data_IF_504072937564
#
_entry.id   IF_504072937564
#
_cell.length_a   1.000
_cell.length_b   1.000
_cell.length_c   1.000
_cell.angle_alpha   90.00
_cell.angle_beta   90.00
_cell.angle_gamma   90.00
#
_symmetry.space_group_name_H-M   'P 1'
#
loop_
_entity.id
_entity.type
_entity.pdbx_description
1 polymer ?
#
# COMPACT_ATOMS: atom_id res chain seq x y z
N UNK A 1 2.30 59.42 50.10
CA UNK A 1 1.62 58.50 50.04
C UNK A 1 0.84 58.44 49.04
N UNK A 2 0.75 56.77 48.98
CA UNK A 2 -0.05 56.49 47.16
C UNK A 2 1.11 56.61 46.07
N UNK A 3 1.18 55.42 45.63
CA UNK A 3 2.04 54.93 44.37
C UNK A 3 1.41 54.56 42.92
N UNK A 4 1.71 54.69 42.02
CA UNK A 4 1.31 53.72 41.17
C UNK A 4 2.22 54.05 40.09
N UNK A 5 3.43 52.94 39.58
CA UNK A 5 4.24 52.85 38.32
C UNK A 5 3.35 52.23 37.45
N UNK A 6 3.54 52.37 36.21
CA UNK A 6 3.26 51.35 35.23
C UNK A 6 4.65 51.70 34.04
N UNK A 7 4.94 50.79 33.84
CA UNK A 7 6.30 50.48 32.88
C UNK A 7 5.28 49.73 31.52
N UNK A 8 5.59 51.35 30.66
CA UNK A 8 5.34 50.23 29.32
C UNK A 8 6.63 49.51 28.44
N UNK A 9 7.19 48.49 28.85
CA UNK A 9 8.30 47.55 27.82
C UNK A 9 6.97 46.78 27.17
N UNK A 10 7.11 46.78 26.11
CA UNK A 10 6.34 45.68 25.35
C UNK A 10 7.81 44.84 24.75
N UNK A 11 7.49 43.59 25.54
CA UNK A 11 8.20 42.23 24.99
C UNK A 11 7.47 41.48 23.98
N UNK A 12 7.94 41.91 22.55
CA UNK A 12 7.16 41.00 21.57
C UNK A 12 8.34 39.48 21.94
N UNK A 13 7.51 38.63 22.23
CA UNK A 13 8.14 37.21 22.30
C UNK A 13 7.31 36.59 20.94
N UNK A 14 8.15 36.37 20.07
CA UNK A 14 7.80 35.83 18.68
C UNK A 14 6.97 34.18 19.41
N UNK A 15 5.95 33.83 19.19
CA UNK A 15 5.41 32.75 19.68
C UNK A 15 5.88 31.81 18.35
N UNK A 16 7.31 31.23 18.44
CA UNK A 16 7.65 30.32 17.77
C UNK A 16 6.57 28.53 18.53
N UNK A 17 5.49 28.74 17.20
CA UNK A 17 4.66 27.53 17.02
C UNK A 17 5.43 26.69 17.38
N UNK A 18 5.52 25.83 18.46
CA UNK A 18 6.32 24.36 18.72
C UNK A 18 5.28 23.80 17.46
N UNK A 19 5.82 23.45 16.27
CA UNK A 19 5.00 22.37 15.37
C UNK A 19 5.39 20.63 16.20
N UNK A 20 4.35 20.07 17.06
CA UNK A 20 4.34 18.87 17.81
C UNK A 20 4.78 17.88 15.63
N UNK A 21 5.79 17.40 16.04
CA UNK A 21 6.43 16.57 14.98
C UNK A 21 5.55 15.47 15.16
N UNK A 22 4.30 14.55 14.90
CA UNK A 22 4.02 13.29 15.23
C UNK A 22 4.29 12.35 14.24
N UNK A 23 4.75 11.16 14.72
CA UNK A 23 5.23 10.54 14.05
C UNK A 23 4.34 9.23 13.59
N UNK A 24 4.22 8.91 12.64
CA UNK A 24 3.31 7.96 12.48
C UNK A 24 3.49 6.44 11.72
N UNK A 25 3.42 5.41 12.14
CA UNK A 25 3.96 4.20 11.64
C UNK A 25 2.89 4.31 10.55
N UNK A 26 3.40 3.80 9.12
CA UNK A 26 2.71 3.27 8.40
C UNK A 26 2.64 1.67 7.78
N UNK A 27 1.66 0.68 8.03
CA UNK A 27 1.80 -0.44 6.97
C UNK A 27 1.35 -0.40 5.46
N UNK A 28 2.27 -0.85 4.56
CA UNK A 28 1.66 -0.62 3.28
C UNK A 28 1.86 -2.10 2.71
N UNK A 29 0.69 -2.64 2.33
CA UNK A 29 0.91 -4.01 1.02
C UNK A 29 -0.06 -3.68 0.05
N UNK A 30 0.31 -4.38 -1.13
CA UNK A 30 -0.03 -5.10 -2.22
C UNK A 30 -0.03 -5.81 -2.86
N UNK A 31 -1.22 -6.67 -3.10
CA UNK A 31 -1.56 -8.07 -3.99
C UNK A 31 -2.75 -8.00 -4.43
N UNK A 32 -2.24 -8.96 -5.74
CA UNK A 32 -2.81 -9.69 -6.91
C UNK A 32 -3.65 -10.66 -6.31
N UNK A 33 -5.05 -10.53 -6.08
CA UNK A 33 -5.38 -11.66 -5.78
C UNK A 33 -6.42 -12.46 -6.95
N UNK A 34 -5.86 -12.40 -8.05
CA UNK A 34 -6.14 -13.34 -9.14
C UNK A 34 -7.48 -13.53 -9.14
N UNK A 35 -8.37 -12.73 -8.94
CA UNK A 35 -10.09 -13.04 -8.58
C UNK A 35 -10.34 -14.15 -7.96
N UNK A 36 -9.21 -14.49 -6.94
CA UNK A 36 -9.54 -15.87 -5.89
C UNK A 36 -10.42 -14.85 -4.72
N UNK A 37 -11.12 -15.50 -4.11
CA UNK A 37 -11.86 -15.04 -3.00
C UNK A 37 -10.86 -15.93 -1.94
N UNK A 38 -10.57 -15.37 -0.18
CA UNK A 38 -9.53 -15.35 0.33
C UNK A 38 -10.12 -17.04 0.58
N UNK A 39 -9.00 -18.12 1.14
CA UNK A 39 -9.82 -19.47 1.59
C UNK A 39 -10.39 -19.08 3.09
N UNK A 40 -11.10 -19.99 3.59
CA UNK A 40 -11.95 -19.48 4.80
C UNK A 40 -11.41 -20.15 6.14
N UNK A 41 -9.55 -20.82 6.22
CA UNK A 41 -8.68 -20.61 6.83
C UNK A 41 -7.53 -19.78 6.86
N UNK A 42 -7.33 -18.75 5.88
CA UNK A 42 -6.54 -17.83 5.42
C UNK A 42 -5.80 -17.09 6.94
N UNK A 43 -4.83 -16.80 7.31
CA UNK A 43 -4.18 -16.95 8.33
C UNK A 43 -3.38 -14.85 7.70
N UNK A 44 -3.46 -13.92 8.04
CA UNK A 44 -2.92 -12.95 7.93
C UNK A 44 -1.86 -12.61 8.86
N UNK A 45 -1.80 -13.27 10.25
CA UNK A 45 -0.94 -12.80 11.19
C UNK A 45 0.35 -12.08 10.53
N UNK A 46 1.12 -13.30 9.88
CA UNK A 46 2.26 -12.75 9.34
C UNK A 46 2.65 -12.09 8.63
N UNK A 47 1.44 -12.01 7.29
CA UNK A 47 1.20 -10.89 6.39
C UNK A 47 1.38 -9.62 7.09
N UNK A 48 0.44 -9.93 7.80
CA UNK A 48 0.26 -7.95 8.29
C UNK A 48 1.37 -7.45 9.53
N UNK A 49 2.61 -8.44 9.61
CA UNK A 49 3.45 -8.64 10.93
C UNK A 49 3.14 -7.64 11.98
N UNK A 50 1.75 -8.36 12.70
CA UNK A 50 1.19 -7.94 13.82
C UNK A 50 1.64 -7.91 14.98
N UNK A 51 3.29 -9.09 14.63
CA UNK A 51 3.55 -9.66 15.90
C UNK A 51 4.51 -8.75 16.27
N UNK A 52 5.28 -8.03 15.33
CA UNK A 52 6.78 -7.16 15.42
C UNK A 52 6.83 -5.63 15.37
N UNK A 53 5.72 -5.28 14.74
CA UNK A 53 5.16 -3.75 15.13
C UNK A 53 3.81 -3.73 14.84
N UNK A 54 2.80 -3.15 15.43
CA UNK A 54 1.84 -2.69 15.05
C UNK A 54 1.96 -1.36 14.34
N UNK A 55 1.24 -1.11 13.33
CA UNK A 55 1.26 0.26 12.71
C UNK A 55 0.06 0.95 12.82
N UNK A 56 -0.47 2.57 12.97
CA UNK A 56 -0.87 3.94 13.22
C UNK A 56 -1.88 3.25 11.83
N UNK A 57 -1.43 3.08 10.88
CA UNK A 57 -1.95 3.06 9.91
C UNK A 57 -1.76 1.93 8.76
N UNK A 58 -2.82 1.31 8.40
CA UNK A 58 -2.95 -0.17 7.41
C UNK A 58 -3.36 0.57 6.06
N UNK A 59 -2.94 -0.09 4.87
CA UNK A 59 -2.83 0.50 3.59
C UNK A 59 -2.83 -0.91 2.58
N UNK A 60 -4.05 -1.48 2.11
CA UNK A 60 -4.08 -2.61 1.72
C UNK A 60 -4.36 -2.38 -0.21
N UNK A 61 -3.66 -2.55 -1.07
CA UNK A 61 -4.16 -2.46 -2.50
C UNK A 61 -4.15 -4.21 -3.40
N UNK A 62 -5.99 -4.05 -3.49
CA UNK A 62 -5.73 -5.19 -4.15
C UNK A 62 -5.57 -5.29 -5.58
N UNK A 63 -5.53 -5.94 -6.07
CA UNK A 63 -5.24 -6.04 -7.98
C UNK A 63 -6.46 -7.20 -8.21
N UNK A 64 -7.22 -7.29 -9.32
CA UNK A 64 -8.17 -8.56 -9.97
C UNK A 64 -8.94 -9.00 -8.73
N UNK A 65 -9.13 -7.78 -7.74
CA UNK A 65 -10.29 -8.45 -6.63
C UNK A 65 -11.65 -9.33 -6.90
N UNK A 66 -12.26 -8.77 -8.61
CA UNK A 66 -13.01 -9.53 -8.83
C UNK A 66 -12.88 -10.28 -10.24
N UNK A 67 -13.40 -11.74 -9.94
CA UNK A 67 -13.26 -12.62 -11.51
C UNK A 67 -13.22 -11.53 -12.59
N UNK A 68 -12.59 -11.74 -13.82
CA UNK A 68 -12.41 -10.95 -14.98
C UNK A 68 -13.32 -11.49 -15.97
N UNK A 69 -15.40 -11.59 -15.37
CA UNK A 69 -16.62 -12.04 -16.40
C UNK A 69 -16.90 -10.79 -16.92
N UNK A 70 -17.54 -11.09 -18.09
CA UNK A 70 -18.48 -10.21 -18.30
C UNK A 70 -19.49 -9.29 -17.65
N UNK A 71 -19.95 -10.41 -16.60
CA UNK A 71 -21.18 -9.89 -15.47
C UNK A 71 -20.59 -9.32 -15.14
N UNK A 72 -19.09 -9.31 -14.23
CA UNK A 72 -18.72 -8.09 -13.22
C UNK A 72 -18.55 -6.99 -13.75
N UNK A 73 -18.57 -6.96 -14.95
CA UNK A 73 -18.23 -5.57 -16.09
C UNK A 73 -19.31 -4.39 -16.27
N UNK A 74 -20.32 -5.15 -15.73
CA UNK A 74 -21.95 -4.67 -15.98
C UNK A 74 -22.84 -4.48 -14.50
N UNK A 75 -22.31 -5.28 -13.39
CA UNK A 75 -22.70 -5.52 -12.17
C UNK A 75 -21.75 -4.72 -10.92
N UNK A 76 -22.26 -3.32 -10.57
CA UNK A 76 -21.44 -3.05 -9.69
C UNK A 76 -21.34 -3.86 -8.52
N UNK A 77 -19.98 -4.22 -8.45
CA UNK A 77 -19.54 -5.20 -7.17
C UNK A 77 -19.74 -6.28 -6.85
N UNK A 78 -19.34 -7.25 -7.83
CA UNK A 78 -19.36 -9.01 -6.51
C UNK A 78 -19.22 -8.56 -5.26
N UNK A 79 -19.40 -7.77 -4.44
CA UNK A 79 -19.56 -7.38 -2.99
C UNK A 79 -18.93 -8.31 -1.81
N UNK A 80 -19.52 -9.83 -2.45
CA UNK A 80 -18.99 -10.92 -1.55
C UNK A 80 -17.98 -10.66 -1.06
N UNK A 81 -16.88 -10.95 -2.42
CA UNK A 81 -15.62 -11.22 -2.79
C UNK A 81 -14.91 -9.84 -1.43
N UNK A 82 -15.32 -8.36 -1.92
CA UNK A 82 -14.75 -7.80 -1.21
C UNK A 82 -15.35 -7.81 0.27
N UNK A 83 -16.25 -8.23 0.58
CA UNK A 83 -16.44 -7.95 2.14
C UNK A 83 -16.23 -9.48 2.97
N UNK A 84 -15.99 -10.23 2.13
CA UNK A 84 -15.03 -11.66 2.78
C UNK A 84 -13.77 -11.05 3.14
N UNK A 85 -12.87 -10.60 2.28
CA UNK A 85 -11.16 -9.55 2.22
C UNK A 85 -10.96 -8.79 3.64
N UNK A 86 -12.46 -7.66 3.15
CA UNK A 86 -12.63 -6.91 4.60
C UNK A 86 -12.99 -7.13 5.75
N UNK A 87 -13.92 -8.43 6.08
CA UNK A 87 -14.13 -8.87 7.06
C UNK A 87 -12.51 -9.42 8.02
N UNK A 88 -12.16 -10.62 6.92
CA UNK A 88 -11.36 -11.23 7.29
C UNK A 88 -9.82 -10.50 8.16
N UNK A 89 -9.93 -9.17 7.35
CA UNK A 89 -8.76 -8.36 7.49
C UNK A 89 -8.78 -7.65 8.78
N UNK A 90 -10.44 -7.27 8.89
CA UNK A 90 -10.72 -6.56 10.64
C UNK A 90 -10.54 -7.31 11.60
N UNK A 91 -10.87 -8.86 11.25
CA UNK A 91 -10.74 -9.93 12.10
C UNK A 91 -9.32 -10.19 12.52
N UNK A 92 -8.48 -10.26 11.67
CA UNK A 92 -7.18 -10.16 11.98
C UNK A 92 -6.35 -8.73 12.80
N UNK A 93 -6.67 -7.88 12.54
CA UNK A 93 -6.35 -6.19 13.08
C UNK A 93 -6.93 -6.43 15.06
N UNK A 94 -8.20 -6.38 14.55
CA UNK A 94 -9.07 -6.54 15.79
C UNK A 94 -8.44 -7.64 16.76
N UNK A 95 -7.99 -8.72 16.75
CA UNK A 95 -7.33 -10.41 17.48
C UNK A 95 -6.79 -9.69 18.82
N UNK A 96 -6.19 -8.50 18.42
CA UNK A 96 -4.96 -8.26 19.93
C UNK A 96 -5.44 -6.81 20.79
N UNK A 97 -6.67 -6.32 19.82
CA UNK A 97 -7.00 -5.23 20.74
C UNK A 97 -7.71 -5.89 22.09
N UNK A 98 -8.41 -6.80 22.02
CA UNK A 98 -8.57 -7.95 23.32
C UNK A 98 -7.78 -8.25 23.90
N UNK A 99 -6.48 -8.43 23.96
CA UNK A 99 -5.08 -9.30 24.91
C UNK A 99 -4.83 -7.86 25.46
N UNK A 100 -4.77 -6.67 25.54
CA UNK A 100 -4.14 -5.54 26.11
C UNK A 100 -5.09 -4.60 27.06
N UNK A 101 -6.02 -5.58 27.62
CA UNK A 101 -6.56 -4.69 29.13
C UNK A 101 -7.36 -5.59 29.33
N UNK A 102 -7.29 -6.64 30.39
CA UNK A 102 -8.12 -7.06 31.50
C UNK A 102 -7.15 -6.83 33.01
N UNK A 103 -7.79 -5.36 34.26
CA UNK A 103 -8.84 -6.76 35.06
C UNK A 103 -10.27 -6.07 34.70
N UNK A 104 -10.91 -7.06 35.57
CA UNK A 104 -12.46 -7.25 34.96
C UNK A 104 -12.83 -5.83 35.68
N UNK A 105 -14.12 -5.76 34.41
CA UNK A 105 -15.39 -4.83 35.02
C UNK A 105 -16.01 -5.14 33.89
N UNK A 106 -17.31 -6.04 33.98
CA UNK A 106 -18.32 -5.67 32.91
C UNK A 106 -18.64 -4.36 32.79
N UNK A 107 -19.00 -3.71 31.89
CA UNK A 107 -19.50 -2.96 31.88
C UNK A 107 -20.05 -2.66 29.75
N UNK A 108 -21.44 -2.50 29.75
CA UNK A 108 -22.11 -2.55 28.37
C UNK A 108 -21.88 -1.04 27.47
N UNK A 109 -20.57 -1.41 26.96
CA UNK A 109 -20.85 0.44 25.70
C UNK A 109 -19.37 -0.22 24.72
N UNK A 110 -20.46 0.03 23.54
CA UNK A 110 -19.73 0.28 22.25
C UNK A 110 -18.72 -0.50 21.59
N UNK A 111 -19.00 -0.91 20.97
CA UNK A 111 -17.99 -1.71 19.87
C UNK A 111 -17.28 -0.75 18.98
N UNK A 112 -16.04 -1.00 19.26
CA UNK A 112 -15.11 -0.09 18.36
C UNK A 112 -15.42 0.05 16.75
N UNK A 113 -16.16 1.14 16.26
CA UNK A 113 -16.60 0.84 15.01
C UNK A 113 -15.09 1.34 14.23
N UNK A 114 -14.19 0.68 13.25
CA UNK A 114 -13.24 0.76 12.20
C UNK A 114 -14.37 2.30 11.32
N UNK A 115 -14.65 3.20 11.50
CA UNK A 115 -15.36 3.70 10.50
C UNK A 115 -14.12 4.09 9.28
N UNK A 116 -14.71 4.50 7.83
CA UNK A 116 -13.94 5.04 6.96
C UNK A 116 -13.65 6.53 7.67
N UNK A 117 -12.22 7.04 7.71
CA UNK A 117 -11.88 8.15 8.28
C UNK A 117 -12.57 9.53 7.37
N UNK A 118 -13.74 9.53 7.92
CA UNK A 118 -14.23 10.92 8.22
C UNK A 118 -15.35 11.46 9.21
N UNK A 119 -15.50 12.60 10.36
CA UNK A 119 -15.24 13.73 10.30
C UNK A 119 -14.83 14.73 11.56
N UNK A 120 -14.30 15.11 11.82
CA UNK A 120 -13.98 16.58 12.66
C UNK A 120 -13.53 17.64 12.35
N UNK A 121 -13.74 18.97 12.62
CA UNK A 121 -13.31 20.55 11.97
C UNK A 121 -12.49 20.37 12.85
N UNK A 122 -11.20 20.63 12.57
CA UNK A 122 -10.46 21.54 13.44
C UNK A 122 -9.96 22.38 12.04
N UNK A 123 -9.85 23.65 12.25
CA UNK A 123 -9.79 25.17 11.63
C UNK A 123 -8.50 25.29 12.37
N UNK A 124 -7.19 24.70 11.49
CA UNK A 124 -5.71 25.24 11.86
C UNK A 124 -5.05 24.11 12.79
N UNK A 125 -4.83 22.85 12.52
CA UNK A 125 -3.92 22.03 12.01
C UNK A 125 -3.42 21.34 10.75
N UNK A 126 -2.25 22.06 10.78
CA UNK A 126 -1.30 21.45 9.50
C UNK A 126 -0.83 20.14 9.58
N UNK A 127 -2.02 18.98 9.77
CA UNK A 127 -1.99 17.85 9.93
C UNK A 127 -0.98 17.51 8.54
N UNK A 128 -0.09 16.53 8.90
CA UNK A 128 0.49 15.88 7.24
C UNK A 128 -0.55 15.39 6.44
N UNK A 129 -0.99 15.71 5.68
CA UNK A 129 -1.51 14.78 4.39
C UNK A 129 -1.07 13.75 3.59
N UNK A 130 -1.95 12.29 4.01
CA UNK A 130 -1.54 11.26 3.29
C UNK A 130 -2.22 10.45 2.29
N UNK A 131 -1.84 10.94 0.83
CA UNK A 131 -2.99 10.08 -0.04
C UNK A 131 -2.09 8.95 -0.64
N UNK A 132 -2.76 7.62 -0.45
CA UNK A 132 -2.19 6.54 -0.91
C UNK A 132 -2.84 6.02 -2.65
N UNK A 133 -1.95 5.96 -3.44
CA UNK A 133 -2.47 5.37 -4.22
C UNK A 133 -1.91 3.74 -4.78
N UNK A 134 -2.99 3.09 -5.25
CA UNK A 134 -3.03 1.87 -5.65
C UNK A 134 -3.37 1.62 -6.83
N UNK A 135 -2.34 1.13 -7.87
CA UNK A 135 -2.75 0.97 -9.11
C UNK A 135 -2.19 -0.46 -9.60
N UNK A 136 -2.76 -0.42 -10.85
CA UNK A 136 -2.45 -1.90 -11.63
C UNK A 136 -1.98 -1.13 -13.18
N UNK A 137 -0.64 -1.42 -13.48
CA UNK A 137 -0.03 -1.39 -15.09
C UNK A 137 -0.55 -2.33 -15.97
N UNK A 138 -1.46 -2.33 -16.94
CA UNK A 138 -1.50 -3.31 -17.80
C UNK A 138 -0.93 -3.62 -18.95
N UNK A 139 -0.55 -2.42 -19.33
CA UNK A 139 -0.14 -2.95 -20.65
C UNK A 139 1.54 -3.03 -20.60
N UNK A 140 2.07 -4.07 -21.00
CA UNK A 140 3.52 -4.38 -20.75
C UNK A 140 4.62 -3.57 -21.30
N UNK A 141 3.95 -2.85 -22.41
CA UNK A 141 4.94 -2.51 -22.99
C UNK A 141 5.10 -0.92 -23.14
N UNK A 142 3.90 -0.45 -22.12
CA UNK A 142 3.49 0.69 -22.21
C UNK A 142 3.63 1.19 -20.84
N UNK A 143 4.33 0.96 -19.78
CA UNK A 143 4.22 0.59 -18.11
C UNK A 143 4.93 1.95 -17.93
N UNK A 144 5.89 2.76 -18.31
CA UNK A 144 6.50 4.72 -18.01
C UNK A 144 5.05 5.11 -18.94
N UNK A 145 4.42 5.10 -20.01
CA UNK A 145 3.79 5.80 -20.19
C UNK A 145 2.49 5.76 -19.57
N UNK A 146 2.17 5.21 -18.82
CA UNK A 146 1.15 4.69 -18.13
C UNK A 146 0.97 5.53 -16.44
N UNK A 147 2.32 5.00 -16.17
CA UNK A 147 3.24 6.16 -14.92
C UNK A 147 2.51 6.84 -15.16
N UNK A 148 3.20 7.61 -16.55
CA UNK A 148 3.44 8.98 -16.79
C UNK A 148 1.64 9.81 -16.28
N UNK A 149 1.00 9.07 -17.39
CA UNK A 149 -0.90 9.08 -18.04
C UNK A 149 -0.88 9.24 -16.08
N UNK A 150 -0.76 8.40 -15.18
CA UNK A 150 -1.27 8.22 -14.09
C UNK A 150 -1.18 9.68 -13.31
N UNK A 151 -0.17 9.51 -13.33
CA UNK A 151 0.67 11.09 -12.60
C UNK A 151 0.37 12.45 -12.98
N UNK A 152 0.14 12.35 -14.40
CA UNK A 152 -0.44 13.90 -15.01
C UNK A 152 -2.18 14.10 -14.95
N UNK A 153 -2.88 12.92 -15.17
CA UNK A 153 -4.43 12.98 -15.48
C UNK A 153 -4.85 12.66 -13.93
N UNK A 154 -4.20 12.20 -13.33
CA UNK A 154 -4.90 11.62 -11.54
C UNK A 154 -4.81 13.43 -11.35
N UNK A 155 -6.78 13.39 -10.84
CA UNK A 155 -7.41 14.48 -10.02
C UNK A 155 -8.16 14.40 -9.26
N UNK A 156 -7.97 14.49 -7.40
CA UNK A 156 -8.61 14.43 -6.47
C UNK A 156 -10.07 15.19 -6.61
N UNK A 157 -10.90 15.24 -6.07
CA UNK A 157 -11.98 15.82 -5.75
C UNK A 157 -12.08 16.53 -5.00
N UNK A 158 -12.36 18.16 -5.04
CA UNK A 158 -11.74 19.20 -3.92
C UNK A 158 -12.95 19.43 -3.04
N UNK A 159 -14.12 18.70 -2.79
CA UNK A 159 -15.29 18.72 -2.62
C UNK A 159 -15.28 18.28 -1.09
N UNK A 160 -14.52 17.66 -0.78
CA UNK A 160 -14.40 17.04 0.62
C UNK A 160 -13.23 17.94 1.46
N UNK A 161 -12.42 18.18 0.72
CA UNK A 161 -11.27 18.75 1.46
C UNK A 161 -10.45 20.16 0.28
N UNK A 162 -10.96 21.58 1.05
CA UNK A 162 -11.10 22.50 0.30
C UNK A 162 -9.13 22.75 0.08
N UNK A 163 -8.20 22.64 0.93
CA UNK A 163 -7.11 23.07 0.88
C UNK A 163 -6.32 21.97 0.84
N UNK A 164 -6.71 20.99 0.65
CA UNK A 164 -6.12 19.83 0.20
C UNK A 164 -5.62 19.61 -1.85
N UNK A 165 -4.17 18.80 -1.30
CA UNK A 165 -3.82 18.96 -2.88
C UNK A 165 -4.22 18.25 -4.01
N UNK A 166 -4.63 18.91 -5.51
CA UNK A 166 -5.74 17.94 -6.23
C UNK A 166 -5.02 16.92 -7.14
N UNK A 167 -3.43 17.21 -7.21
CA UNK A 167 -2.45 16.40 -8.42
C UNK A 167 -1.78 15.17 -7.10
N UNK A 168 -1.45 14.23 -7.78
CA UNK A 168 -0.34 13.44 -6.33
C UNK A 168 0.97 13.96 -6.28
N UNK A 169 1.45 14.24 -6.97
CA UNK A 169 2.62 15.17 -6.77
C UNK A 169 2.77 16.51 -5.83
N UNK A 170 1.49 17.40 -5.46
CA UNK A 170 1.42 18.18 -4.50
C UNK A 170 0.84 17.43 -3.03
N UNK A 171 1.01 16.44 -2.93
CA UNK A 171 1.02 15.94 -1.44
C UNK A 171 2.19 15.86 -0.57
N UNK A 172 2.78 16.13 0.09
CA UNK A 172 3.26 16.11 1.60
C UNK A 172 4.25 14.78 1.46
N UNK A 173 3.44 13.32 1.18
CA UNK A 173 3.92 12.54 1.44
C UNK A 173 3.20 11.49 -0.19
N UNK A 174 3.98 10.66 -0.86
CA UNK A 174 2.76 10.18 -1.91
C UNK A 174 3.55 8.48 -2.04
N UNK A 175 2.58 7.55 -1.28
CA UNK A 175 3.25 6.22 -1.68
C UNK A 175 2.60 5.27 -2.98
N UNK A 176 3.45 4.96 -3.93
CA UNK A 176 2.49 4.23 -5.21
C UNK A 176 3.19 2.81 -4.95
N UNK A 177 1.97 2.23 -4.85
CA UNK A 177 1.99 0.66 -4.94
C UNK A 177 0.81 -0.01 -5.78
N UNK A 178 1.44 -1.26 -6.12
CA UNK A 178 0.48 -1.54 -7.28
C UNK A 178 1.44 -2.82 -7.70
N UNK A 179 0.71 -3.83 -8.67
CA UNK A 179 0.95 -4.69 -9.87
C UNK A 179 1.60 -3.69 -11.04
N UNK A 180 3.10 -3.18 -10.84
CA UNK A 180 3.40 -2.37 -11.76
C UNK A 180 3.82 -3.02 -13.14
N UNK A 181 3.97 -4.25 -12.85
CA UNK A 181 3.92 -5.79 -13.86
C UNK A 181 5.42 -5.31 -14.74
N UNK A 182 6.59 -4.68 -14.17
CA UNK A 182 7.96 -5.00 -14.75
C UNK A 182 8.29 -6.52 -14.77
N UNK A 183 9.03 -6.51 -15.83
CA UNK A 183 9.80 -7.97 -15.56
C UNK A 183 11.37 -7.74 -15.91
N UNK A 184 11.83 -9.08 -15.36
CA UNK A 184 13.07 -9.62 -15.53
C UNK A 184 13.65 -10.04 -16.97
N UNK A 185 14.63 -9.09 -17.33
CA UNK A 185 15.68 -9.01 -19.00
C UNK A 185 16.45 -10.53 -19.03
N UNK A 186 15.69 -11.42 -18.64
CA UNK A 186 16.53 -12.70 -19.18
C UNK A 186 15.52 -13.70 -19.70
N UNK A 187 16.25 -14.52 -20.02
CA UNK A 187 15.49 -15.72 -20.77
C UNK A 187 14.37 -16.63 -19.14
N UNK A 188 13.51 -17.08 -19.52
CA UNK A 188 12.67 -17.93 -18.42
C UNK A 188 13.50 -18.80 -17.37
N UNK A 189 14.21 -19.53 -18.25
CA UNK A 189 14.87 -21.10 -17.72
C UNK A 189 16.03 -20.55 -16.76
N UNK A 190 16.45 -19.46 -17.39
CA UNK A 190 17.61 -18.67 -16.53
C UNK A 190 16.96 -18.25 -15.22
N UNK A 191 15.87 -17.36 -15.32
CA UNK A 191 15.10 -16.97 -14.15
C UNK A 191 14.76 -18.08 -13.13
N UNK A 192 14.46 -19.05 -13.94
CA UNK A 192 14.29 -20.48 -12.66
C UNK A 192 15.32 -20.70 -12.37
N UNK A 193 16.12 -20.62 -12.75
CA UNK A 193 17.80 -21.67 -12.31
C UNK A 193 18.10 -20.45 -11.34
N UNK A 194 18.17 -19.02 -11.32
CA UNK A 194 18.60 -18.04 -10.62
C UNK A 194 17.56 -18.42 -9.23
N UNK A 195 16.52 -18.14 -9.07
CA UNK A 195 15.44 -18.63 -8.36
C UNK A 195 15.97 -19.52 -7.55
N UNK A 196 15.85 -20.56 -8.05
CA UNK A 196 16.47 -22.00 -7.42
C UNK A 196 17.84 -21.78 -6.37
N UNK A 197 18.51 -20.69 -7.11
CA UNK A 197 19.90 -20.81 -6.40
C UNK A 197 19.81 -19.29 -5.26
N UNK A 198 18.91 -18.90 -5.45
CA UNK A 198 18.44 -17.91 -4.25
C UNK A 198 19.36 -16.14 -4.64
N UNK A 199 19.88 -16.94 -6.10
CA UNK A 199 20.76 -15.65 -6.36
C UNK A 199 20.01 -14.27 -6.84
N UNK A 200 19.22 -13.68 -5.80
CA UNK A 200 18.42 -12.18 -6.17
C UNK A 200 19.03 -11.36 -6.46
N UNK A 201 20.62 -10.90 -6.68
CA UNK A 201 21.52 -10.40 -6.82
C UNK A 201 21.23 -10.05 -8.80
N UNK A 202 21.45 -10.84 -8.85
CA UNK A 202 21.44 -10.94 -10.73
C UNK A 202 20.11 -10.82 -10.92
N UNK A 203 19.05 -11.30 -10.48
CA UNK A 203 17.30 -11.07 -10.81
C UNK A 203 17.36 -9.30 -10.57
N UNK A 204 18.09 -8.91 -9.82
CA UNK A 204 17.04 -7.27 -9.46
C UNK A 204 18.54 -6.71 -10.59
N UNK A 205 19.72 -6.69 -10.76
CA UNK A 205 20.26 -6.47 -11.72
C UNK A 205 20.00 -6.26 -13.58
N UNK A 206 19.12 -7.17 -13.34
CA UNK A 206 18.24 -7.61 -14.89
C UNK A 206 16.87 -7.11 -14.45
N UNK A 207 16.14 -6.59 -13.33
CA UNK A 207 14.80 -5.98 -13.43
C UNK A 207 14.44 -4.92 -13.99
N UNK A 208 13.62 -4.75 -14.86
CA UNK A 208 12.94 -3.65 -15.91
C UNK A 208 12.67 -2.42 -15.19
N UNK A 209 11.99 -3.01 -13.82
CA UNK A 209 12.02 -1.21 -13.29
C UNK A 209 13.25 -0.82 -12.54
N UNK A 210 14.31 -1.16 -12.27
CA UNK A 210 15.11 -0.68 -11.10
C UNK A 210 16.46 -0.34 -13.14
N UNK A 211 16.55 -1.03 -13.84
CA UNK A 211 16.81 0.01 -14.83
C UNK A 211 16.21 0.86 -15.39
N UNK A 212 14.48 1.36 -15.59
CA UNK A 212 14.03 2.35 -16.04
C UNK A 212 14.40 3.59 -14.74
N UNK A 213 14.15 3.01 -13.35
CA UNK A 213 14.94 3.92 -12.21
C UNK A 213 15.99 4.43 -12.52
N UNK A 214 17.37 3.81 -12.82
CA UNK A 214 18.74 3.99 -13.18
C UNK A 214 18.70 5.18 -14.20
N UNK A 215 17.75 4.65 -15.17
CA UNK A 215 17.75 5.68 -16.11
C UNK A 215 17.11 7.26 -16.20
N UNK A 216 16.37 7.20 -15.14
CA UNK A 216 15.74 8.28 -14.59
C UNK A 216 13.95 8.52 -15.92
N UNK A 217 14.21 7.46 -16.37
CA UNK A 217 12.78 7.48 -17.27
C UNK A 217 11.17 7.53 -16.66
N UNK A 218 11.30 6.79 -15.66
CA UNK A 218 10.19 7.04 -15.10
C UNK A 218 10.45 7.10 -13.12
N UNK A 219 9.45 7.40 -12.31
CA UNK A 219 9.45 7.69 -10.82
C UNK A 219 10.98 8.12 -10.29
N UNK A 220 11.11 9.83 -10.86
CA UNK A 220 12.00 10.26 -10.94
C UNK A 220 11.65 10.80 -9.15
N UNK A 221 12.74 10.53 -8.85
CA UNK A 221 12.87 10.94 -7.04
C UNK A 221 12.22 10.18 -6.49
N UNK A 222 11.60 9.13 -6.77
CA UNK A 222 10.84 8.31 -5.95
C UNK A 222 12.30 7.18 -5.21
N UNK A 223 11.90 6.57 -3.87
CA UNK A 223 12.35 5.84 -3.38
C UNK A 223 11.81 4.46 -3.43
N UNK A 224 12.28 3.35 -3.54
CA UNK A 224 12.29 2.32 -3.45
C UNK A 224 13.26 1.35 -2.33
N UNK A 225 12.54 0.42 -1.41
CA UNK A 225 13.61 -0.53 -0.07
C UNK A 225 14.37 -1.05 -1.10
N UNK A 226 15.14 -1.81 -0.57
CA UNK A 226 16.09 -2.88 -0.83
C UNK A 226 15.32 -4.05 -1.06
N UNK A 227 15.35 -4.88 -2.04
CA UNK A 227 14.40 -5.88 -2.17
C UNK A 227 15.65 -7.29 -2.04
N UNK A 228 15.07 -7.76 -1.10
CA UNK A 228 15.43 -9.05 -0.43
C UNK A 228 14.71 -10.40 -0.37
N UNK A 229 13.60 -10.26 -1.13
CA UNK A 229 12.46 -11.50 -1.12
C UNK A 229 12.62 -11.65 -2.82
N UNK A 230 12.31 -12.73 -2.60
CA UNK A 230 11.84 -13.96 -4.20
C UNK A 230 11.15 -12.80 -5.26
N UNK A 231 11.24 -13.55 -6.35
CA UNK A 231 10.06 -12.84 -7.44
C UNK A 231 8.86 -12.92 -6.76
N UNK A 232 7.60 -12.16 -6.96
CA UNK A 232 6.80 -12.40 -6.24
C UNK A 232 5.32 -12.94 -7.36
N UNK A 233 5.81 -13.01 -8.96
CA UNK A 233 5.05 -13.69 -9.94
C UNK A 233 6.02 -14.41 -10.40
N UNK A 234 5.21 -15.41 -10.76
CA UNK A 234 4.46 -16.34 -11.06
C UNK A 234 4.31 -17.82 -10.50
N UNK A 235 3.67 -18.18 -9.58
CA UNK A 235 3.30 -18.81 -8.52
C UNK A 235 2.47 -19.77 -9.02
N UNK A 236 2.29 -21.31 -9.22
CA UNK A 236 1.16 -22.26 -8.99
C UNK A 236 0.51 -21.74 -7.98
N UNK A 237 -0.90 -22.06 -8.02
CA UNK A 237 -2.19 -21.72 -7.60
C UNK A 237 -1.59 -23.22 -5.78
N UNK A 238 -1.81 -22.56 -5.10
CA UNK A 238 -1.94 -23.25 -3.66
C UNK A 238 -0.46 -24.15 -3.53
N UNK A 239 0.86 -23.52 -4.39
CA UNK A 239 1.99 -24.21 -4.08
C UNK A 239 2.94 -22.75 -4.42
N UNK A 240 4.19 -23.25 -3.16
CA UNK A 240 5.48 -22.21 -3.12
C UNK A 240 6.38 -22.32 -4.23
N UNK A 241 5.96 -23.46 -5.10
CA UNK A 241 6.70 -23.52 -6.56
C UNK A 241 6.20 -22.30 -7.74
N UNK A 242 6.96 -22.07 -8.44
CA UNK A 242 6.60 -21.02 -9.45
C UNK A 242 6.07 -21.92 -10.78
N UNK A 243 5.00 -21.15 -11.42
CA UNK A 243 4.96 -21.57 -12.81
C UNK A 243 6.13 -22.32 -13.86
N UNK A 244 5.58 -23.72 -14.38
CA UNK A 244 6.73 -24.35 -14.85
C UNK A 244 8.35 -24.75 -14.38
N UNK A 245 8.00 -24.59 -13.13
CA UNK A 245 9.33 -26.06 -12.43
C UNK A 245 8.86 -27.68 -12.82
N UNK A 246 7.82 -27.80 -13.26
CA UNK A 246 7.08 -29.23 -13.56
C UNK A 246 7.36 -29.30 -15.26
N UNK A 247 7.80 -30.44 -15.77
CA UNK A 247 8.05 -31.09 -16.80
C UNK A 247 6.71 -31.19 -18.13
N UNK A 248 5.69 -31.29 -17.24
CA UNK A 248 4.41 -31.68 -18.14
C UNK A 248 3.79 -30.06 -18.81
N UNK A 249 4.17 -28.86 -18.58
CA UNK A 249 3.35 -28.12 -19.06
C UNK A 249 4.17 -27.62 -20.57
N UNK A 250 3.43 -26.76 -21.52
CA UNK A 250 3.99 -27.18 -23.14
C UNK A 250 4.97 -25.46 -22.86
N UNK A 251 5.93 -25.30 -22.74
CA UNK A 251 7.17 -24.16 -22.33
C UNK A 251 6.80 -22.86 -23.55
N UNK A 252 5.37 -22.84 -24.45
CA UNK A 252 4.82 -21.57 -24.98
C UNK A 252 4.20 -20.67 -24.31
N UNK A 253 3.72 -21.44 -23.20
CA UNK A 253 2.54 -20.39 -22.70
C UNK A 253 2.96 -19.22 -21.01
N UNK A 254 4.06 -20.39 -20.83
CA UNK A 254 4.42 -20.07 -19.44
C UNK A 254 5.39 -18.74 -19.07
N UNK A 255 5.01 -17.78 -18.41
CA UNK A 255 5.46 -16.91 -18.10
C UNK A 255 6.81 -16.84 -16.96
N UNK A 256 8.25 -16.46 -16.77
CA UNK A 256 8.79 -16.35 -16.38
C UNK A 256 8.48 -15.70 -14.83
N UNK A 257 9.49 -16.13 -13.63
CA UNK A 257 9.20 -15.23 -12.53
C UNK A 257 9.73 -13.89 -12.47
N UNK A 258 8.82 -13.18 -11.62
CA UNK A 258 9.09 -11.64 -11.76
C UNK A 258 8.24 -10.98 -10.46
#
# INVERSE_FOLDING_TARGET
MAAMQSSNQAYFSSRESFIAQETFKLFVSSWNVGGIPPPDNLNLDELLNIENSMADIYVFGFQEIVPLNVGNILVPENTNISMKWNTLIRAALNRRTVTEDRPQKEDVGEMQRIHPLRTQNSINSTSPDFQCVAWEIRHEKERNTDTVNILERTQFPAEAFQHLPRKILDHDQVIWLGGLNYRIYLPGAQIRSLVKGKECRILLENDQLKVELTKGRVFEGWHEKEIDFAPTYKYDQNSDDYCGSDHKMKARRMKAPA
#
